data_IF_127976383452
#
_entry.id   IF_127976383452
#
_cell.length_a   1.000
_cell.length_b   1.000
_cell.length_c   1.000
_cell.angle_alpha   90.00
_cell.angle_beta   90.00
_cell.angle_gamma   90.00
#
_symmetry.space_group_name_H-M   'P 1'
#
loop_
_entity.id
_entity.type
_entity.pdbx_description
1 polymer ?
#
# COMPACT_ATOMS: atom_id res chain seq x y z
N UNK A 1 31.34 -37.34 2.48
CA UNK A 1 32.01 -36.46 3.18
C UNK A 1 30.74 -35.04 2.38
N UNK A 2 30.04 -34.69 3.39
CA UNK A 2 29.30 -33.64 2.42
C UNK A 2 29.61 -32.25 2.38
N UNK A 3 29.77 -31.20 1.53
CA UNK A 3 30.39 -30.09 1.25
C UNK A 3 29.27 -29.17 1.64
N UNK A 4 29.48 -28.67 2.27
CA UNK A 4 28.62 -27.73 3.06
C UNK A 4 28.80 -26.25 2.24
N UNK A 5 27.97 -26.09 1.68
CA UNK A 5 27.75 -24.50 0.62
C UNK A 5 27.52 -23.51 1.51
N UNK A 6 28.94 -22.82 2.52
CA UNK A 6 29.08 -21.29 3.14
C UNK A 6 28.29 -20.14 2.18
N UNK A 7 27.00 -20.19 2.05
CA UNK A 7 26.53 -18.80 1.55
C UNK A 7 27.35 -17.57 2.47
N UNK A 8 28.63 -16.74 1.52
CA UNK A 8 28.44 -15.68 1.94
C UNK A 8 27.37 -14.75 1.41
N UNK A 9 26.91 -13.88 2.55
CA UNK A 9 25.77 -13.02 3.11
C UNK A 9 26.96 -11.81 3.02
N UNK A 10 27.03 -11.44 2.14
CA UNK A 10 27.69 -9.85 1.64
C UNK A 10 26.56 -9.21 2.45
N UNK A 11 26.55 -8.20 2.99
CA UNK A 11 25.96 -6.99 3.39
C UNK A 11 25.20 -6.29 2.05
N UNK A 12 24.74 -7.07 1.01
CA UNK A 12 23.71 -5.99 -0.19
C UNK A 12 22.46 -5.67 0.94
N UNK A 13 22.74 -4.19 1.16
CA UNK A 13 21.16 -3.32 1.03
C UNK A 13 19.74 -3.87 0.86
N UNK A 14 19.13 -4.15 1.08
CA UNK A 14 18.16 -4.69 0.81
C UNK A 14 17.34 -3.69 0.07
N UNK A 15 16.48 -3.72 -1.21
CA UNK A 15 16.07 -2.53 -1.55
C UNK A 15 14.75 -2.25 -0.99
N UNK A 16 14.23 -0.99 -0.04
CA UNK A 16 13.25 -1.02 0.88
C UNK A 16 12.39 -0.83 -0.69
N UNK A 17 11.01 -1.55 0.09
CA UNK A 17 9.75 -1.88 -0.66
C UNK A 17 9.00 -0.96 0.25
N UNK A 18 8.69 0.49 -0.06
CA UNK A 18 7.74 1.63 0.69
C UNK A 18 6.75 1.26 -0.66
N UNK A 19 5.32 1.06 0.02
CA UNK A 19 4.10 1.49 -0.61
C UNK A 19 3.49 1.66 -0.30
N UNK A 20 2.54 2.48 -0.73
CA UNK A 20 1.33 3.45 -0.07
C UNK A 20 0.32 3.00 -1.02
N UNK A 21 -1.37 3.32 -0.38
CA UNK A 21 -2.00 3.16 -1.02
C UNK A 21 -3.45 4.50 -0.33
N UNK A 22 -3.88 4.75 -2.06
CA UNK A 22 -4.75 6.36 -1.53
C UNK A 22 -5.95 5.56 -2.29
N UNK A 23 -7.06 5.88 -1.47
CA UNK A 23 -7.98 6.49 -2.82
C UNK A 23 -8.45 7.73 -2.68
N UNK A 24 -9.09 7.82 -4.03
CA UNK A 24 -9.45 9.13 -4.66
C UNK A 24 -10.88 9.68 -3.71
N UNK A 25 -11.05 8.53 -2.95
CA UNK A 25 -12.22 9.18 -2.55
C UNK A 25 -12.81 8.15 -1.06
N UNK A 26 -13.09 8.41 0.00
CA UNK A 26 -13.64 7.21 0.77
C UNK A 26 -14.17 6.18 0.40
N UNK A 27 -13.92 5.34 1.37
CA UNK A 27 -14.45 3.82 0.78
C UNK A 27 -13.92 3.33 -0.28
N UNK A 28 -13.38 3.62 -1.48
CA UNK A 28 -12.98 2.62 -2.71
C UNK A 28 -11.72 1.89 -2.25
N UNK A 29 -11.42 1.35 -1.20
CA UNK A 29 -10.82 -0.33 -0.61
C UNK A 29 -9.62 0.15 -0.62
N UNK A 30 -8.88 1.17 -0.21
CA UNK A 30 -7.37 1.53 -0.06
C UNK A 30 -7.00 0.63 0.94
N UNK A 31 -7.74 0.69 2.47
CA UNK A 31 -7.22 -0.16 3.10
C UNK A 31 -7.39 -1.61 3.36
N UNK A 32 -8.57 -2.24 2.64
CA UNK A 32 -8.63 -3.41 1.91
C UNK A 32 -7.30 -4.10 1.11
N UNK A 33 -7.04 -2.99 0.10
CA UNK A 33 -5.48 -3.58 -0.79
C UNK A 33 -4.55 -3.11 0.29
N UNK A 34 -3.96 -2.37 0.96
CA UNK A 34 -3.06 -2.14 1.84
C UNK A 34 -3.01 -3.66 3.05
N UNK A 35 -4.32 -4.05 3.02
CA UNK A 35 -4.41 -5.46 4.20
C UNK A 35 -4.04 -6.82 3.29
N UNK A 36 -4.32 -6.48 2.30
CA UNK A 36 -4.37 -7.13 0.78
C UNK A 36 -2.76 -7.62 0.54
N UNK A 37 -2.11 -6.66 0.67
CA UNK A 37 -0.75 -6.41 0.35
C UNK A 37 0.03 -6.89 1.39
N UNK A 38 -0.57 -6.63 2.17
CA UNK A 38 0.75 -6.77 3.83
C UNK A 38 0.61 -8.27 4.54
N UNK A 39 -0.48 -8.64 4.16
CA UNK A 39 -1.11 -10.12 4.01
C UNK A 39 -0.30 -10.92 3.31
N UNK A 40 -0.37 -10.82 2.08
CA UNK A 40 0.53 -11.27 0.83
C UNK A 40 1.70 -11.70 1.68
N UNK A 41 2.24 -10.42 1.50
CA UNK A 41 3.43 -10.54 1.92
C UNK A 41 4.56 -11.41 2.87
N UNK A 42 3.53 -11.11 4.67
CA UNK A 42 3.55 -11.80 5.33
C UNK A 42 3.35 -13.54 5.42
N UNK A 43 1.83 -13.63 4.43
CA UNK A 43 1.64 -15.06 4.79
C UNK A 43 2.42 -15.96 3.70
N UNK A 44 2.56 -15.76 2.51
CA UNK A 44 2.91 -16.27 1.50
C UNK A 44 4.62 -15.95 0.98
N UNK A 45 5.12 -14.75 1.35
CA UNK A 45 6.27 -14.06 1.27
C UNK A 45 7.36 -14.20 2.14
N UNK A 46 6.58 -14.47 3.12
CA UNK A 46 7.29 -14.88 4.60
C UNK A 46 8.24 -13.55 4.91
N UNK A 47 8.40 -12.47 4.61
CA UNK A 47 8.95 -11.23 4.52
C UNK A 47 8.04 -10.51 5.91
N UNK A 48 9.52 -9.66 6.68
CA UNK A 48 8.84 -8.89 7.55
C UNK A 48 7.92 -8.04 7.35
N UNK A 49 6.89 -7.31 7.63
CA UNK A 49 6.29 -6.60 7.13
C UNK A 49 5.55 -5.36 8.21
N UNK A 50 5.62 -4.09 8.22
CA UNK A 50 5.00 -3.01 8.94
C UNK A 50 3.67 -2.30 7.96
N UNK A 51 2.89 -2.24 8.54
CA UNK A 51 1.73 -2.10 8.18
C UNK A 51 1.39 -0.36 8.86
N UNK A 52 1.19 0.98 7.82
CA UNK A 52 1.09 1.97 8.83
C UNK A 52 -0.10 2.78 8.42
N UNK A 53 -1.07 3.01 9.51
CA UNK A 53 -1.48 3.88 9.47
C UNK A 53 -1.64 5.38 10.14
N UNK A 54 -1.75 6.22 9.06
CA UNK A 54 -1.54 7.77 9.96
C UNK A 54 -2.41 8.26 10.57
N UNK A 55 -3.37 7.56 11.60
CA UNK A 55 -4.39 7.92 12.40
C UNK A 55 -4.08 7.55 14.09
N UNK A 56 -4.60 8.09 14.86
CA UNK A 56 -4.77 8.07 16.60
C UNK A 56 -5.47 7.02 16.14
N UNK A 57 -6.52 7.21 16.06
CA UNK A 57 -7.55 6.18 16.48
C UNK A 57 -8.12 5.15 14.84
N UNK A 58 -7.73 4.08 14.66
CA UNK A 58 -7.59 3.17 13.62
C UNK A 58 -8.76 1.80 14.21
N UNK A 59 -9.78 1.95 13.30
CA UNK A 59 -10.78 0.84 13.00
C UNK A 59 -9.94 -0.46 13.42
N UNK A 60 -8.77 -0.76 13.25
CA UNK A 60 -8.32 -2.04 13.00
C UNK A 60 -7.65 -1.99 14.63
N UNK A 61 -7.87 -1.25 15.45
CA UNK A 61 -7.67 -1.42 16.45
C UNK A 61 -8.35 -3.11 17.40
N UNK A 62 -9.79 -3.06 16.68
CA UNK A 62 -10.39 -3.89 17.75
C UNK A 62 -10.02 -5.29 17.20
N UNK A 63 -9.56 -5.17 15.65
CA UNK A 63 -8.60 -6.37 15.24
C UNK A 63 -7.21 -7.12 15.86
N UNK A 64 -6.75 -6.14 15.37
CA UNK A 64 -5.17 -6.28 16.22
C UNK A 64 -5.23 -6.65 17.44
N UNK A 65 -6.32 -6.05 18.34
CA UNK A 65 -6.67 -6.26 19.90
C UNK A 65 -5.34 -5.00 20.27
N UNK A 66 -5.12 -5.60 22.14
CA UNK A 66 -4.20 -4.51 22.74
C UNK A 66 -2.75 -4.92 22.91
N UNK A 67 -2.51 -6.18 22.29
CA UNK A 67 -1.35 -6.75 22.65
C UNK A 67 -0.19 -6.01 21.61
N UNK A 68 0.65 -5.17 22.30
CA UNK A 68 1.77 -4.74 22.05
C UNK A 68 3.18 -5.16 21.45
N UNK A 69 3.73 -4.76 20.79
CA UNK A 69 5.03 -5.75 20.65
C UNK A 69 5.99 -4.65 20.10
N UNK A 70 7.45 -5.06 20.36
CA UNK A 70 8.47 -4.05 19.30
C UNK A 70 8.81 -4.59 18.56
N UNK A 71 8.59 -4.23 17.46
CA UNK A 71 9.21 -4.41 15.93
C UNK A 71 10.33 -3.15 16.23
N UNK A 72 11.70 -4.13 15.58
CA UNK A 72 12.90 -3.45 15.50
C UNK A 72 12.84 -1.91 15.44
N UNK A 73 12.81 -1.77 17.07
CA UNK A 73 12.82 -0.42 18.01
C UNK A 73 11.06 -0.07 17.57
N UNK A 74 10.13 -0.52 17.45
CA UNK A 74 9.04 0.87 17.12
C UNK A 74 7.99 -0.22 17.67
N UNK A 75 7.40 0.12 19.15
CA UNK A 75 6.12 -0.21 19.40
C UNK A 75 5.04 -0.19 18.66
N UNK A 76 4.52 -1.46 18.74
CA UNK A 76 3.06 -1.56 17.13
C UNK A 76 2.43 -2.44 17.78
N UNK A 77 1.41 -3.22 17.05
CA UNK A 77 0.26 -4.28 17.73
C UNK A 77 0.65 -4.92 16.62
N UNK A 78 0.90 -6.70 16.95
CA UNK A 78 1.22 -7.66 15.88
C UNK A 78 -0.24 -8.65 15.39
N UNK A 79 -0.56 -8.93 14.31
CA UNK A 79 -1.89 -9.57 14.24
C UNK A 79 -1.44 -9.96 12.76
N UNK A 80 -1.78 -11.52 12.60
CA UNK A 80 -1.76 -13.05 11.73
C UNK A 80 -0.28 -12.34 10.98
N UNK A 81 0.85 -11.91 11.92
CA UNK A 81 2.41 -11.99 10.79
C UNK A 81 2.51 -10.75 10.53
N UNK A 82 1.82 -9.60 10.87
CA UNK A 82 1.91 -8.39 10.52
C UNK A 82 2.02 -7.47 11.29
N UNK A 83 2.98 -6.76 11.48
CA UNK A 83 3.03 -5.39 12.35
C UNK A 83 1.88 -4.13 12.29
N UNK A 84 1.65 -3.33 13.10
CA UNK A 84 0.47 -2.07 12.97
C UNK A 84 0.81 -1.58 13.47
N UNK A 85 1.39 0.18 13.04
CA UNK A 85 1.84 1.08 13.67
C UNK A 85 0.86 1.98 13.13
N UNK A 86 0.18 3.39 14.21
CA UNK A 86 -1.24 3.90 14.30
C UNK A 86 -0.58 5.20 14.80
N UNK A 87 -0.22 6.00 13.76
CA UNK A 87 0.36 7.42 14.62
C UNK A 87 0.10 8.63 13.38
N UNK A 88 -0.53 9.57 14.13
CA UNK A 88 -0.88 11.13 13.33
C UNK A 88 0.69 11.38 13.13
N UNK A 89 1.80 11.72 13.97
CA UNK A 89 2.98 12.14 13.85
C UNK A 89 3.70 11.49 12.79
N UNK A 90 3.46 12.67 11.10
CA UNK A 90 4.33 12.22 10.14
C UNK A 90 5.85 11.83 10.28
N UNK A 91 6.52 12.62 10.98
CA UNK A 91 7.71 13.27 11.35
C UNK A 91 8.36 11.58 11.61
N UNK A 92 7.49 11.24 12.78
CA UNK A 92 7.54 9.72 13.28
C UNK A 92 7.66 8.74 12.72
N UNK A 93 6.48 8.80 11.67
CA UNK A 93 6.26 7.48 10.48
C UNK A 93 7.62 7.30 9.16
N UNK A 94 7.88 8.91 8.77
CA UNK A 94 8.75 8.99 7.91
C UNK A 94 10.03 8.11 8.54
N UNK A 95 10.60 8.85 9.67
CA UNK A 95 12.06 8.06 10.22
C UNK A 95 11.78 6.54 10.59
N UNK A 96 10.17 6.02 10.92
CA UNK A 96 10.34 4.82 11.05
C UNK A 96 10.02 4.30 9.52
N UNK A 97 10.03 4.16 8.69
CA UNK A 97 9.84 3.70 7.55
C UNK A 97 11.30 3.44 6.56
N UNK A 98 11.85 5.07 7.05
CA UNK A 98 13.43 4.96 6.45
C UNK A 98 14.39 4.25 7.36
N UNK A 99 13.93 3.22 8.25
CA UNK A 99 15.08 3.11 9.52
C UNK A 99 14.63 1.47 9.51
N UNK A 100 13.24 0.53 9.11
CA UNK A 100 13.11 -0.54 9.19
C UNK A 100 13.64 -1.34 8.19
N UNK A 101 13.74 -2.42 8.33
CA UNK A 101 14.33 -3.13 7.12
C UNK A 101 13.34 -4.27 7.56
N UNK A 102 12.08 -3.86 6.51
CA UNK A 102 11.03 -4.50 6.45
C UNK A 102 10.23 -4.02 5.22
N UNK A 103 9.42 -4.76 4.39
CA UNK A 103 8.26 -4.34 3.37
C UNK A 103 7.37 -3.20 4.34
N UNK A 104 7.14 -1.88 3.97
CA UNK A 104 6.25 -0.65 4.72
C UNK A 104 5.06 -0.77 3.96
N UNK A 105 3.67 -0.76 4.29
CA UNK A 105 2.56 -0.59 3.85
C UNK A 105 2.01 0.36 4.82
N UNK A 106 1.83 1.68 3.85
CA UNK A 106 1.34 3.00 4.45
C UNK A 106 -0.36 3.11 3.59
N UNK A 107 -1.08 2.39 4.55
CA UNK A 107 -2.70 2.67 4.37
C UNK A 107 -2.82 4.13 4.17
N UNK A 108 -2.91 5.26 3.41
CA UNK A 108 -3.10 6.47 3.73
C UNK A 108 -4.57 6.73 3.96
N UNK A 109 -5.45 6.30 3.12
CA UNK A 109 -7.01 6.07 3.03
C UNK A 109 -7.39 7.05 2.31
N UNK A 110 -6.91 8.23 2.33
CA UNK A 110 -6.96 9.40 1.15
C UNK A 110 -5.96 10.16 1.78
N UNK A 111 -5.81 10.92 0.36
CA UNK A 111 -4.18 11.69 0.19
C UNK A 111 -4.40 13.35 0.79
N UNK A 112 -4.06 13.21 2.08
CA UNK A 112 -4.10 15.03 2.29
C UNK A 112 -3.03 15.75 2.07
N UNK A 113 -2.84 16.70 2.43
CA UNK A 113 -1.68 17.90 2.39
C UNK A 113 -0.93 17.39 3.92
N UNK A 114 -1.58 17.19 4.99
CA UNK A 114 -0.50 16.34 6.23
C UNK A 114 0.11 15.12 6.12
N UNK A 115 -0.57 14.09 4.74
CA UNK A 115 0.43 13.19 4.66
C UNK A 115 0.71 12.93 3.29
N UNK A 116 0.91 13.83 2.49
CA UNK A 116 1.78 14.09 0.73
C UNK A 116 2.77 13.67 1.34
N UNK A 117 3.70 14.08 1.82
CA UNK A 117 5.38 13.46 2.84
C UNK A 117 5.23 11.70 2.81
N UNK A 118 4.33 11.21 3.50
CA UNK A 118 4.76 9.67 3.35
C UNK A 118 4.41 8.90 1.98
N UNK A 119 3.08 9.62 0.84
CA UNK A 119 3.05 9.33 -0.24
C UNK A 119 4.32 9.92 -1.62
N UNK A 120 4.60 10.90 -0.95
CA UNK A 120 6.18 10.93 -1.68
C UNK A 120 7.54 10.13 -1.73
N UNK A 121 7.56 9.73 -0.39
CA UNK A 121 8.64 8.94 -0.41
C UNK A 121 8.36 7.62 -0.51
N UNK A 122 7.31 7.12 -0.33
CA UNK A 122 6.98 5.63 -1.16
C UNK A 122 7.23 5.60 -2.46
N UNK A 123 8.31 4.25 -2.84
CA UNK A 123 8.55 3.84 -4.32
C UNK A 123 8.01 3.20 -4.44
N UNK A 124 6.98 2.84 -4.78
CA UNK A 124 5.77 2.11 -4.55
C UNK A 124 4.41 3.33 -4.46
N UNK A 125 3.60 4.04 -5.52
CA UNK A 125 1.99 4.34 -5.33
C UNK A 125 0.71 3.57 -5.94
N UNK A 126 -0.49 3.58 -5.33
CA UNK A 126 -1.21 3.12 -5.72
C UNK A 126 -2.27 3.61 -5.35
N UNK A 127 -2.74 4.45 -6.57
CA UNK A 127 -4.29 5.12 -6.21
C UNK A 127 -5.58 3.96 -7.02
N UNK A 128 -6.51 4.07 -6.01
CA UNK A 128 -8.19 3.73 -6.48
C UNK A 128 -8.76 4.43 -6.44
N UNK A 129 -9.25 4.07 -7.78
CA UNK A 129 -11.13 5.18 -8.25
C UNK A 129 -11.49 4.54 -8.85
N UNK A 130 -12.57 4.89 -8.89
CA UNK A 130 -13.91 4.24 -10.03
C UNK A 130 -14.29 5.04 -11.06
N UNK A 131 -14.37 4.98 -12.04
CA UNK A 131 -14.75 5.21 -13.67
C UNK A 131 -16.63 5.47 -13.56
N UNK A 132 -17.18 4.72 -12.87
CA UNK A 132 -18.96 5.08 -12.74
C UNK A 132 -18.84 6.30 -12.70
N UNK A 133 -19.96 6.74 -13.56
CA UNK A 133 -20.10 8.12 -13.72
C UNK A 133 -20.17 8.99 -12.65
N UNK A 134 -20.67 8.39 -11.96
CA UNK A 134 -21.30 9.08 -10.27
C UNK A 134 -19.55 9.31 -9.19
N UNK A 135 -18.65 8.67 -9.79
CA UNK A 135 -17.57 8.43 -9.18
C UNK A 135 -16.20 9.48 -10.27
N UNK A 136 -16.36 9.45 -11.50
CA UNK A 136 -15.49 10.04 -12.12
C UNK A 136 -14.97 11.40 -11.88
N UNK A 137 -15.89 12.26 -10.99
CA UNK A 137 -15.31 13.60 -10.89
C UNK A 137 -14.50 13.25 -9.85
N UNK A 138 -14.75 13.11 -9.10
CA UNK A 138 -13.54 12.86 -7.67
C UNK A 138 -12.13 11.91 -8.13
N UNK A 139 -11.98 11.19 -9.25
CA UNK A 139 -11.18 10.60 -9.57
C UNK A 139 -10.26 11.77 -10.56
N UNK A 140 -10.98 12.54 -11.43
CA UNK A 140 -10.46 13.72 -11.96
C UNK A 140 -9.54 14.73 -11.39
N UNK A 141 -10.61 15.34 -10.26
CA UNK A 141 -10.78 16.50 -9.62
C UNK A 141 -9.18 15.67 -8.44
N UNK A 142 -9.26 14.54 -8.25
CA UNK A 142 -7.87 14.06 -7.14
C UNK A 142 -6.56 14.01 -8.12
N UNK A 143 -6.81 13.93 -9.39
CA UNK A 143 -5.53 13.86 -10.10
C UNK A 143 -4.95 15.14 -10.50
N UNK A 144 -6.03 15.98 -10.57
CA UNK A 144 -5.65 17.52 -11.48
C UNK A 144 -4.95 18.48 -9.33
N UNK A 145 -5.77 18.02 -9.08
CA UNK A 145 -5.40 18.92 -7.79
C UNK A 145 -4.25 18.61 -7.17
N UNK A 146 -3.78 17.10 -7.12
CA UNK A 146 -3.36 16.51 -5.86
C UNK A 146 -2.04 15.88 -6.47
N UNK A 147 -2.30 15.57 -8.15
CA UNK A 147 -0.90 14.75 -8.56
C UNK A 147 -0.40 15.25 -9.36
N UNK A 148 -1.25 16.04 -10.55
CA UNK A 148 -0.53 16.22 -11.97
C UNK A 148 0.36 17.46 -11.81
N UNK A 149 0.61 18.53 -10.76
CA UNK A 149 1.91 19.09 -10.64
C UNK A 149 3.11 18.76 -9.93
N UNK A 150 2.71 17.83 -8.99
CA UNK A 150 3.51 16.99 -7.57
C UNK A 150 4.20 15.98 -8.21
N UNK A 151 3.62 15.21 -8.98
CA UNK A 151 4.01 13.80 -9.38
C UNK A 151 4.27 13.52 -10.70
N UNK A 152 5.38 12.67 -10.96
CA UNK A 152 5.40 12.04 -12.04
C UNK A 152 4.22 10.89 -12.41
N UNK A 153 3.00 11.25 -12.93
CA UNK A 153 1.95 10.00 -13.23
C UNK A 153 2.46 8.54 -13.82
N UNK A 154 3.13 8.55 -14.77
CA UNK A 154 4.04 7.75 -14.99
C UNK A 154 4.92 6.55 -14.03
N UNK A 155 4.76 6.89 -12.83
CA UNK A 155 5.22 6.36 -11.63
C UNK A 155 4.25 5.83 -10.62
N UNK A 156 3.31 5.79 -11.16
CA UNK A 156 1.67 6.19 -10.20
C UNK A 156 1.03 4.35 -10.86
N UNK A 157 0.76 4.06 -10.35
CA UNK A 157 -0.22 2.90 -11.06
C UNK A 157 -1.58 3.29 -10.12
N UNK A 158 -2.49 3.63 -11.46
CA UNK A 158 -4.18 4.03 -11.02
C UNK A 158 -4.74 2.54 -11.48
N UNK A 159 -5.49 2.34 -10.34
CA UNK A 159 -6.70 1.39 -10.58
C UNK A 159 -8.11 1.88 -10.33
N UNK A 160 -9.00 0.79 -10.98
CA UNK A 160 -10.54 0.49 -11.09
C UNK A 160 -11.32 -0.86 -10.52
N UNK A 161 -12.12 -0.67 -9.88
CA UNK A 161 -12.53 -2.06 -9.50
C UNK A 161 -13.26 -2.68 -10.83
N UNK A 162 -14.40 -1.90 -11.88
CA UNK A 162 -15.13 -2.35 -12.66
C UNK A 162 -14.81 -1.94 -14.22
N UNK A 163 -13.62 -1.87 -14.58
CA UNK A 163 -12.94 -1.55 -15.96
C UNK A 163 -13.51 -2.41 -17.16
N UNK A 164 -13.64 -1.19 -17.86
CA UNK A 164 -14.20 -1.40 -18.91
C UNK A 164 -13.04 -0.71 -20.20
N UNK A 165 -13.00 -1.26 -21.49
CA UNK A 165 -11.69 -0.83 -22.56
C UNK A 165 -12.25 0.90 -22.79
N UNK A 166 -13.23 1.14 -22.34
CA UNK A 166 -14.15 2.61 -23.09
C UNK A 166 -12.89 3.16 -22.09
N UNK A 167 -12.95 2.82 -20.65
CA UNK A 167 -12.54 3.79 -19.18
C UNK A 167 -11.35 3.47 -19.20
N UNK A 168 -10.38 2.62 -19.88
CA UNK A 168 -8.79 2.47 -20.13
C UNK A 168 -8.58 3.36 -21.04
N UNK A 169 -9.31 3.40 -22.52
CA UNK A 169 -8.77 4.22 -23.39
C UNK A 169 -9.10 5.97 -22.90
N UNK A 170 -10.04 6.49 -22.36
CA UNK A 170 -10.33 7.60 -21.95
C UNK A 170 -9.45 8.03 -20.85
N UNK A 171 -9.03 7.42 -20.18
CA UNK A 171 -8.44 7.52 -18.76
C UNK A 171 -7.10 7.84 -19.16
N UNK A 172 -6.52 7.29 -20.23
CA UNK A 172 -5.42 7.46 -20.69
C UNK A 172 -5.23 8.29 -21.84
N UNK A 173 -6.50 8.69 -22.43
CA UNK A 173 -6.55 10.01 -23.64
C UNK A 173 -6.32 11.22 -22.51
N UNK A 174 -6.99 11.44 -21.42
CA UNK A 174 -6.69 12.73 -20.74
C UNK A 174 -5.52 12.30 -19.90
N UNK A 175 -4.83 11.42 -19.20
CA UNK A 175 -3.75 11.72 -18.31
C UNK A 175 -2.58 11.07 -18.62
N UNK A 176 -2.76 10.33 -19.87
CA UNK A 176 -1.74 9.80 -20.48
C UNK A 176 -0.98 8.38 -19.74
N UNK A 177 -1.67 8.36 -18.71
CA UNK A 177 -0.98 6.69 -17.97
C UNK A 177 -2.15 5.89 -17.92
N UNK A 178 -1.89 4.73 -17.54
CA UNK A 178 -2.76 3.46 -18.02
C UNK A 178 -3.60 3.46 -16.79
N UNK A 179 -4.81 3.34 -16.56
CA UNK A 179 -6.13 2.55 -15.74
C UNK A 179 -5.87 1.03 -16.01
N UNK A 180 -5.78 0.28 -14.99
CA UNK A 180 -5.78 -1.45 -14.33
C UNK A 180 -7.30 -1.35 -13.24
N UNK A 181 -7.34 -3.03 -13.38
CA UNK A 181 -8.19 -3.74 -12.70
C UNK A 181 -7.53 -3.80 -11.79
N UNK A 182 -8.19 -3.59 -10.67
CA UNK A 182 -8.31 -4.01 -9.09
C UNK A 182 -8.15 -5.22 -9.09
N UNK A 183 -7.61 -6.53 -8.37
CA UNK A 183 -8.11 -7.59 -7.72
C UNK A 183 -8.94 -8.06 -7.43
N UNK A 184 -10.16 -8.65 -7.48
CA UNK A 184 -11.25 -8.94 -6.56
C UNK A 184 -10.33 -10.02 -5.25
N UNK A 185 -10.58 -9.47 -3.92
CA UNK A 185 -10.10 -10.21 -2.89
C UNK A 185 -11.26 -10.16 -1.72
N UNK A 186 -11.77 -11.21 -1.34
CA UNK A 186 -13.00 -11.43 -0.74
C UNK A 186 -12.57 -10.88 0.76
N UNK A 187 -11.25 -11.58 0.83
CA UNK A 187 -11.28 -12.00 2.86
C UNK A 187 -9.19 -11.24 2.37
N UNK A 188 -9.10 -9.91 2.88
CA UNK A 188 -7.75 -9.52 3.07
C UNK A 188 -6.80 -10.57 3.87
N UNK A 189 -7.44 -10.82 5.18
CA UNK A 189 -6.87 -12.42 6.17
C UNK A 189 -6.96 -13.63 5.84
N UNK A 190 -7.34 -13.64 4.53
CA UNK A 190 -7.78 -15.31 4.42
C UNK A 190 -7.29 -15.33 2.51
N UNK A 191 -6.25 -15.34 2.37
CA UNK A 191 -5.93 -15.38 0.99
C UNK A 191 -5.90 -16.47 0.32
N UNK A 192 -5.95 -16.89 -0.98
CA UNK A 192 -6.79 -18.24 -1.79
C UNK A 192 -5.21 -18.33 -2.61
N UNK A 193 -4.77 -19.50 -2.76
CA UNK A 193 -3.62 -19.49 -4.33
C UNK A 193 -3.75 -18.54 -5.55
N UNK A 194 -5.25 -19.20 -5.67
CA UNK A 194 -5.52 -18.75 -6.99
C UNK A 194 -5.57 -16.50 -7.37
N UNK A 195 -5.85 -16.58 -6.04
CA UNK A 195 -5.42 -14.41 -5.67
C UNK A 195 -3.95 -14.10 -6.11
N UNK A 196 -2.98 -15.15 -5.46
CA UNK A 196 -1.57 -14.82 -5.79
C UNK A 196 -0.75 -13.76 -6.72
N UNK A 197 -1.07 -14.36 -8.06
CA UNK A 197 -0.77 -14.06 -9.24
C UNK A 197 -1.00 -12.68 -9.33
N UNK A 198 -2.76 -12.05 -8.86
CA UNK A 198 -2.76 -11.18 -9.54
C UNK A 198 -2.50 -9.96 -8.08
N UNK A 199 -2.38 -10.05 -6.98
CA UNK A 199 -1.45 -9.45 -5.91
C UNK A 199 -0.37 -9.35 -6.12
N UNK A 200 0.55 -10.08 -6.69
CA UNK A 200 1.85 -10.03 -6.84
C UNK A 200 2.08 -8.85 -7.88
N UNK A 201 0.98 -8.53 -8.98
CA UNK A 201 0.78 -7.48 -10.01
C UNK A 201 1.12 -5.60 -9.12
N UNK A 202 0.27 -6.16 -8.25
CA UNK A 202 0.19 -5.15 -6.82
C UNK A 202 1.60 -4.72 -6.35
N UNK A 203 2.85 -5.19 -5.99
CA UNK A 203 4.02 -5.21 -5.82
C UNK A 203 4.90 -4.93 -7.40
#
# INVERSE_FOLDING_TARGET
MKRILKFNKGNKKREKHLICVTGVASRLGASHTSLTIANYISSVLREPVLYIEPKKYSNLLLLVGQKQVEFQGVDCYRFKGVNYLFSQNIEKLVKTMLNVDAWVIVDLGELTEDNDRLFQICSTKIVIGSMMPWCRRDYQEFIRNKLIDKYDLSSISFYEKNISWENKREFNKIFGCKLRSMPIINDPFSLKEPEFEEIKKLL
#
